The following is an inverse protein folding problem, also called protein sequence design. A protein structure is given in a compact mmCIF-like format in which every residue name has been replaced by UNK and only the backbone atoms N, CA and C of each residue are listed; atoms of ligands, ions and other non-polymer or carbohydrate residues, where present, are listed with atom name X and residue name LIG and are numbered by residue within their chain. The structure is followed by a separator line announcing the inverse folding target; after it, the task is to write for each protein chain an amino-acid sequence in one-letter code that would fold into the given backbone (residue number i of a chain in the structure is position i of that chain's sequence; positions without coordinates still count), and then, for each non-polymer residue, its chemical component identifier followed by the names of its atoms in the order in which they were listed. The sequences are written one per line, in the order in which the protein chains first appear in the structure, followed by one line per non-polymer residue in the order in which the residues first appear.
data_IF_657546545324
#
_entry.id   IF_657546545324
#
_cell.length_a   1.000
_cell.length_b   1.000
_cell.length_c   1.000
_cell.angle_alpha   90.00
_cell.angle_beta   90.00
_cell.angle_gamma   90.00
#
_symmetry.space_group_name_H-M   'P 1'
#
loop_
_entity.id
_entity.type
_entity.pdbx_description
1 polymer ?
#
# COMPACT_ATOMS: atom_id res chain seq x y z
N UNK A 1 18.42 -13.80 -0.36
CA UNK A 1 17.92 -12.42 0.60
C UNK A 1 17.19 -11.86 -0.81
N UNK A 2 15.72 -11.33 -0.60
CA UNK A 2 15.29 -11.20 -1.88
C UNK A 2 15.58 -9.38 -1.45
N UNK A 3 15.61 -8.77 -1.89
CA UNK A 3 15.84 -7.32 -2.03
C UNK A 3 14.19 -6.63 -2.23
N UNK A 4 13.64 -5.58 -1.18
CA UNK A 4 12.29 -4.89 -1.76
C UNK A 4 12.68 -4.61 -3.14
N UNK A 5 11.09 -3.78 -3.28
CA UNK A 5 10.73 -2.76 -4.44
C UNK A 5 11.82 -1.30 -4.58
N UNK A 6 13.21 -2.05 -4.90
CA UNK A 6 13.91 -0.51 -5.27
C UNK A 6 15.40 -0.97 -4.84
N UNK A 7 16.36 -1.65 -5.88
CA UNK A 7 17.39 -1.60 -5.36
C UNK A 7 18.42 -0.47 -5.04
N UNK A 8 18.38 -0.16 -3.24
CA UNK A 8 19.39 0.48 -3.40
C UNK A 8 20.61 0.32 -3.01
N UNK A 9 21.93 0.63 -3.61
CA UNK A 9 23.30 0.10 -3.63
C UNK A 9 23.89 0.28 -2.43
N UNK A 10 24.88 -0.63 -1.65
CA UNK A 10 25.50 -0.84 -0.61
C UNK A 10 26.76 0.89 -0.40
N UNK A 11 26.05 1.55 0.50
CA UNK A 11 27.04 2.44 0.49
C UNK A 11 27.14 2.93 2.37
N UNK A 12 28.51 3.27 3.21
CA UNK A 12 28.57 4.00 4.29
C UNK A 12 27.72 4.53 4.91
N UNK A 13 27.69 4.43 6.57
CA UNK A 13 26.96 5.55 7.27
C UNK A 13 27.76 6.56 7.04
N UNK A 14 27.26 8.11 6.89
CA UNK A 14 27.73 9.24 7.38
C UNK A 14 26.56 10.05 8.50
N UNK A 15 27.29 10.31 9.42
CA UNK A 15 26.16 11.10 10.62
C UNK A 15 26.05 12.36 10.20
N UNK A 16 24.85 12.65 10.52
CA UNK A 16 24.61 14.34 10.15
C UNK A 16 24.50 15.02 11.83
N UNK A 17 25.01 15.87 11.79
CA UNK A 17 24.99 16.94 12.98
C UNK A 17 23.99 17.77 12.93
N UNK A 18 23.18 18.20 13.68
CA UNK A 18 21.70 19.13 13.74
C UNK A 18 22.47 19.98 14.02
N UNK A 19 21.54 21.11 12.88
CA UNK A 19 21.41 22.40 13.06
C UNK A 19 20.12 23.39 13.49
N UNK A 20 20.34 23.64 14.77
CA UNK A 20 19.16 24.37 15.04
C UNK A 20 18.92 25.45 14.47
N UNK A 21 17.45 25.40 14.54
CA UNK A 21 17.01 27.28 13.54
C UNK A 21 16.16 27.75 15.09
N UNK A 22 16.55 28.93 15.45
CA UNK A 22 15.89 29.26 16.34
C UNK A 22 13.73 29.59 16.39
N UNK A 23 13.34 29.51 17.79
CA UNK A 23 12.74 30.27 17.91
C UNK A 23 12.37 31.61 17.69
N UNK A 24 11.40 31.88 17.36
CA UNK A 24 10.25 32.63 18.12
C UNK A 24 8.60 33.29 17.48
N UNK A 25 8.18 33.36 18.35
CA UNK A 25 6.77 34.39 18.86
C UNK A 25 5.56 33.24 18.33
N UNK A 26 5.08 33.11 19.79
CA UNK A 26 3.93 33.35 20.50
C UNK A 26 2.15 33.53 19.83
N UNK A 27 1.55 32.35 20.20
CA UNK A 27 0.55 32.51 21.05
C UNK A 27 -0.63 31.27 20.37
N UNK A 28 -1.49 30.40 20.99
CA UNK A 28 -2.07 29.62 20.73
C UNK A 28 -3.59 30.48 20.32
N UNK A 29 -4.15 29.74 19.11
CA UNK A 29 -5.57 30.26 19.29
C UNK A 29 -6.86 29.36 19.88
N UNK A 30 -7.85 29.86 20.62
CA UNK A 30 -8.62 29.07 21.64
C UNK A 30 -9.62 28.03 21.55
N UNK A 31 -10.27 27.78 21.65
CA UNK A 31 -10.80 26.20 21.55
C UNK A 31 -12.09 26.53 21.03
N UNK A 32 -12.29 26.65 19.67
CA UNK A 32 -13.37 26.81 18.38
C UNK A 32 -14.29 25.37 18.11
N UNK A 33 -14.87 24.45 18.57
CA UNK A 33 -15.60 23.12 18.41
C UNK A 33 -14.76 22.70 16.72
N UNK A 34 -14.39 21.97 16.98
CA UNK A 34 -13.76 20.93 15.85
C UNK A 34 -15.22 20.57 15.39
N UNK A 35 -16.12 20.89 14.38
CA UNK A 35 -16.82 20.37 13.35
C UNK A 35 -16.21 19.75 12.66
N UNK A 36 -16.54 18.03 12.66
CA UNK A 36 -16.25 17.28 11.17
C UNK A 36 -16.81 17.93 10.04
N UNK A 37 -15.72 18.28 9.39
CA UNK A 37 -16.28 18.84 7.67
C UNK A 37 -16.16 17.67 7.03
N UNK A 38 -17.90 17.08 6.41
CA UNK A 38 -18.11 16.27 5.87
C UNK A 38 -17.21 16.97 4.52
N UNK A 39 -16.68 16.59 4.15
CA UNK A 39 -15.72 17.20 2.70
C UNK A 39 -16.17 16.33 1.71
N UNK A 40 -17.26 16.73 0.90
CA UNK A 40 -18.12 16.08 -0.22
C UNK A 40 -17.27 16.50 -1.68
N UNK A 41 -16.11 15.49 -1.34
CA UNK A 41 -15.31 14.94 -2.65
C UNK A 41 -16.77 14.46 -4.04
N UNK A 42 -17.18 15.11 -4.32
CA UNK A 42 -18.08 14.71 -5.69
C UNK A 42 -16.93 15.43 -6.63
N UNK A 43 -16.22 14.04 -7.20
CA UNK A 43 -15.63 14.26 -8.43
C UNK A 43 -14.96 12.87 -9.07
N UNK A 44 -15.67 12.71 -10.23
CA UNK A 44 -14.75 11.48 -11.02
C UNK A 44 -13.72 11.28 -11.39
N UNK A 45 -13.04 11.41 -9.75
CA UNK A 45 -11.62 11.06 -10.08
C UNK A 45 -11.06 9.79 -10.17
N UNK A 46 -10.13 9.59 -11.37
CA UNK A 46 -9.72 8.45 -11.69
C UNK A 46 -9.65 7.04 -11.02
N UNK A 47 -10.62 5.80 -10.85
CA UNK A 47 -10.21 4.68 -10.14
C UNK A 47 -8.94 3.62 -10.97
N UNK A 48 -8.28 3.34 -10.38
CA UNK A 48 -6.94 1.97 -10.90
C UNK A 48 -7.93 1.36 -12.13
N UNK A 49 -7.23 1.85 -13.39
CA UNK A 49 -7.92 0.74 -14.48
C UNK A 49 -7.65 -0.37 -14.60
N UNK A 50 -7.99 -1.52 -14.26
CA UNK A 50 -7.98 -2.66 -14.05
C UNK A 50 -7.30 -3.38 -15.13
N UNK A 51 -7.47 -2.91 -16.31
CA UNK A 51 -6.30 -3.38 -17.30
C UNK A 51 -5.06 -3.36 -16.78
N UNK A 52 -4.65 -1.97 -16.21
CA UNK A 52 -3.31 -2.19 -16.00
C UNK A 52 -2.79 -3.11 -14.85
N UNK A 53 -3.58 -4.28 -14.31
CA UNK A 53 -3.24 -5.52 -13.49
C UNK A 53 -3.22 -6.91 -13.99
N UNK A 54 -3.68 -6.55 -15.48
CA UNK A 54 -4.02 -8.10 -16.27
C UNK A 54 -2.35 -8.61 -16.23
N UNK A 55 -1.43 -8.44 -16.76
CA UNK A 55 0.44 -8.79 -16.96
C UNK A 55 0.44 -9.65 -15.65
N UNK A 56 -0.21 -8.55 -14.54
CA UNK A 56 0.13 -8.89 -13.14
C UNK A 56 -0.99 -10.43 -12.75
N UNK A 57 -2.06 -10.18 -13.02
CA UNK A 57 -2.88 -11.00 -12.73
C UNK A 57 -2.79 -12.21 -13.27
N UNK A 58 -2.18 -12.32 -14.93
CA UNK A 58 -1.58 -13.46 -15.99
C UNK A 58 -0.20 -14.01 -15.26
N UNK A 59 0.42 -13.34 -14.86
CA UNK A 59 1.64 -14.18 -14.20
C UNK A 59 1.24 -14.63 -12.85
N UNK A 60 0.82 -14.55 -12.33
CA UNK A 60 -0.05 -15.06 -10.72
C UNK A 60 -0.25 -16.23 -11.43
N UNK A 61 -1.13 -16.47 -12.12
CA UNK A 61 -2.17 -17.50 -12.76
C UNK A 61 -1.27 -18.50 -13.77
N UNK A 62 -0.04 -18.06 -14.35
CA UNK A 62 1.33 -18.98 -15.04
C UNK A 62 1.77 -19.78 -14.33
N UNK A 63 2.00 -18.94 -12.74
CA UNK A 63 2.66 -19.55 -11.67
C UNK A 63 1.76 -20.23 -10.87
N UNK A 64 0.78 -20.65 -10.83
CA UNK A 64 -0.26 -21.30 -10.41
C UNK A 64 -0.55 -22.41 -11.06
N UNK A 65 -0.38 -22.47 -12.83
CA UNK A 65 -0.34 -23.54 -13.60
C UNK A 65 0.62 -23.98 -13.85
N UNK A 66 2.06 -23.62 -13.14
CA UNK A 66 3.50 -24.64 -12.72
C UNK A 66 4.44 -24.16 -13.72
N UNK A 67 4.43 -22.70 -14.43
CA UNK A 67 5.32 -21.95 -14.41
C UNK A 67 5.98 -21.60 -13.64
N UNK A 68 7.15 -21.84 -12.85
CA UNK A 68 7.63 -21.36 -11.78
C UNK A 68 8.70 -20.35 -12.12
N UNK A 69 8.89 -20.56 -13.36
CA UNK A 69 10.43 -19.45 -13.48
C UNK A 69 10.10 -18.31 -14.03
N UNK A 70 8.69 -17.51 -14.10
CA UNK A 70 8.40 -17.02 -14.23
C UNK A 70 8.38 -15.28 -13.60
N UNK A 71 9.03 -14.37 -14.26
CA UNK A 71 9.40 -13.26 -13.70
C UNK A 71 8.30 -11.75 -14.08
N UNK A 72 7.35 -10.64 -13.19
CA UNK A 72 6.76 -10.01 -14.12
C UNK A 72 8.12 -8.68 -13.80
N UNK A 73 7.98 -8.03 -15.12
CA UNK A 73 8.76 -6.65 -15.13
C UNK A 73 7.77 -5.50 -14.78
N UNK A 74 8.22 -5.12 -14.37
CA UNK A 74 7.83 -3.42 -13.79
C UNK A 74 8.35 -2.37 -14.15
N UNK A 75 8.25 -1.50 -15.09
CA UNK A 75 8.61 -0.04 -15.49
C UNK A 75 8.20 1.03 -14.98
N UNK A 76 8.94 1.84 -14.25
CA UNK A 76 8.76 3.22 -14.57
C UNK A 76 8.82 3.60 -15.61
N UNK A 77 8.20 4.91 -15.29
CA UNK A 77 7.72 6.05 -17.07
C UNK A 77 9.11 6.69 -17.42
N UNK A 78 10.08 6.52 -16.77
CA UNK A 78 11.29 7.01 -16.99
C UNK A 78 12.18 6.39 -17.51
N UNK A 79 11.66 4.99 -17.92
CA UNK A 79 12.51 3.79 -17.82
C UNK A 79 13.13 2.47 -17.17
N UNK A 80 12.87 3.35 -15.86
CA UNK A 80 13.37 2.39 -14.85
C UNK A 80 13.13 0.96 -14.77
N UNK A 81 13.59 0.24 -14.48
CA UNK A 81 12.90 -1.15 -14.67
C UNK A 81 13.28 -2.09 -13.32
N UNK A 82 11.91 -2.74 -12.67
CA UNK A 82 12.04 -3.78 -11.84
C UNK A 82 11.68 -5.19 -12.53
N UNK A 83 12.60 -6.32 -12.20
CA UNK A 83 12.14 -7.60 -12.07
C UNK A 83 11.61 -8.42 -10.56
N UNK A 84 10.31 -8.98 -10.43
CA UNK A 84 10.16 -9.55 -9.89
C UNK A 84 9.50 -10.92 -9.78
N UNK A 85 10.02 -11.70 -8.85
CA UNK A 85 10.02 -13.32 -9.63
C UNK A 85 8.51 -13.55 -8.81
N UNK A 86 8.00 -14.63 -10.13
CA UNK A 86 6.21 -14.44 -9.63
C UNK A 86 6.53 -14.88 -7.79
N UNK A 87 7.41 -15.97 -7.68
CA UNK A 87 7.24 -16.65 -6.40
C UNK A 87 7.11 -15.71 -5.50
N UNK A 88 7.48 -14.63 -5.43
CA UNK A 88 7.11 -13.68 -4.75
C UNK A 88 6.07 -13.88 -3.76
N UNK A 89 5.31 -13.55 -4.59
CA UNK A 89 3.59 -13.63 -4.32
C UNK A 89 3.04 -14.83 -3.73
N UNK A 90 4.12 -15.97 -3.94
CA UNK A 90 3.48 -17.01 -3.18
C UNK A 90 4.04 -17.77 -1.89
N UNK A 91 4.75 -16.75 -0.98
CA UNK A 91 5.45 -17.03 -0.29
C UNK A 91 4.45 -18.05 0.93
N UNK A 92 5.01 -18.45 1.94
CA UNK A 92 4.16 -18.97 2.80
C UNK A 92 4.51 -18.33 3.92
N UNK A 93 4.47 -18.11 5.20
CA UNK A 93 4.82 -17.52 6.65
C UNK A 93 5.98 -17.60 6.50
N UNK A 94 6.73 -18.91 6.57
CA UNK A 94 7.93 -18.68 6.73
C UNK A 94 9.32 -17.68 5.74
N UNK A 95 8.60 -17.31 4.59
CA UNK A 95 9.06 -16.70 3.78
C UNK A 95 8.78 -15.21 3.82
N UNK A 96 7.87 -14.86 4.56
CA UNK A 96 7.13 -13.57 5.12
C UNK A 96 8.53 -12.58 5.89
N UNK A 97 8.20 -11.12 5.17
CA UNK A 97 9.53 -10.10 5.91
C UNK A 97 8.85 -10.32 7.65
N UNK A 98 9.75 -9.44 8.42
CA UNK A 98 9.48 -9.16 9.52
C UNK A 98 7.78 -8.58 9.82
N UNK A 99 8.03 -7.46 8.91
CA UNK A 99 6.74 -6.74 9.01
C UNK A 99 5.39 -7.67 8.90
N UNK A 100 5.55 -7.93 7.78
CA UNK A 100 4.63 -8.92 7.44
C UNK A 100 4.07 -9.74 8.45
N UNK A 101 5.07 -10.10 9.02
CA UNK A 101 4.36 -11.23 10.09
C UNK A 101 3.83 -10.42 11.55
N UNK A 102 4.41 -9.07 11.89
CA UNK A 102 3.94 -8.35 12.44
C UNK A 102 2.56 -7.77 12.33
N UNK A 103 2.31 -7.45 10.92
CA UNK A 103 1.05 -7.10 10.54
C UNK A 103 0.12 -7.95 10.60
N UNK A 104 0.67 -9.35 10.11
CA UNK A 104 -0.41 -10.24 11.14
C UNK A 104 -0.92 -11.16 12.29
N UNK A 105 0.53 -10.55 12.94
CA UNK A 105 0.22 -10.84 14.79
C UNK A 105 -0.49 -10.13 15.08
N UNK A 106 -0.90 -8.73 14.57
CA UNK A 106 -1.30 -7.49 15.06
C UNK A 106 -3.39 -7.76 14.23
N UNK A 107 -3.43 -8.37 13.51
CA UNK A 107 -4.60 -8.87 12.93
C UNK A 107 -5.95 -9.25 13.52
N UNK A 108 -6.69 -8.90 14.19
CA UNK A 108 -7.86 -9.55 14.64
C UNK A 108 -9.17 -9.55 14.22
N UNK A 109 -10.69 -10.05 15.16
CA UNK A 109 -12.09 -10.46 14.50
C UNK A 109 -11.72 -10.82 12.63
N UNK A 110 -12.95 -10.06 12.20
CA UNK A 110 -13.05 -10.17 10.72
C UNK A 110 -12.17 -9.10 9.55
N UNK A 111 -11.19 -10.01 8.80
CA UNK A 111 -10.55 -9.05 8.14
C UNK A 111 -10.46 -9.16 6.88
N UNK A 112 -10.59 -7.55 6.36
CA UNK A 112 -10.42 -7.99 4.60
C UNK A 112 -9.07 -7.51 4.34
N UNK A 113 -8.33 -8.19 3.74
CA UNK A 113 -6.89 -8.74 2.94
C UNK A 113 -7.09 -7.78 1.56
N UNK A 114 -7.01 -6.42 1.21
CA UNK A 114 -7.04 -5.43 0.42
C UNK A 114 -5.80 -5.36 -0.47
N UNK A 115 -6.21 -5.85 -2.13
CA UNK A 115 -5.41 -6.54 -2.92
C UNK A 115 -4.40 -7.60 -2.58
N UNK A 116 -5.21 -8.96 -2.26
CA UNK A 116 -5.17 -10.13 -2.11
C UNK A 116 -4.01 -11.24 -2.82
N UNK A 117 -3.75 -10.26 -3.78
CA UNK A 117 -3.20 -11.13 -5.09
C UNK A 117 -3.16 -12.08 -5.27
N UNK A 118 -2.05 -13.20 -4.62
CA UNK A 118 -2.39 -14.93 -4.82
C UNK A 118 -2.53 -15.31 -3.64
N UNK A 119 -3.33 -14.40 -3.28
CA UNK A 119 -4.03 -14.95 -1.30
C UNK A 119 -3.04 -15.75 -0.29
N UNK A 120 -1.55 -15.52 0.00
CA UNK A 120 -0.68 -15.98 1.04
C UNK A 120 -0.74 -15.18 1.93
N UNK A 121 -1.35 -13.86 2.49
CA UNK A 121 -1.82 -13.35 3.58
C UNK A 121 -3.03 -13.95 4.09
N UNK A 122 -4.02 -13.97 2.98
CA UNK A 122 -5.12 -14.44 3.21
C UNK A 122 -5.40 -15.84 3.99
N UNK A 123 -4.22 -16.65 3.10
CA UNK A 123 -4.74 -17.91 3.63
C UNK A 123 -3.74 -18.69 4.78
N UNK A 124 -2.66 -17.68 5.22
CA UNK A 124 -2.03 -17.60 6.56
C UNK A 124 -3.50 -17.18 7.48
N UNK A 125 -3.77 -15.79 7.50
CA UNK A 125 -4.48 -15.27 8.17
C UNK A 125 -5.86 -16.92 8.79
N UNK A 126 -6.28 -17.19 7.54
CA UNK A 126 -7.49 -18.30 7.52
C UNK A 126 -6.68 -19.41 8.49
N UNK A 127 -5.58 -20.58 8.05
CA UNK A 127 -5.58 -21.07 8.89
C UNK A 127 -5.03 -20.69 10.35
N UNK A 128 -4.78 -19.40 10.74
CA UNK A 128 -4.87 -18.98 11.88
C UNK A 128 -6.26 -18.79 13.16
N UNK A 129 -7.48 -19.17 12.57
CA UNK A 129 -8.35 -18.96 12.92
C UNK A 129 -9.25 -17.70 12.54
N UNK A 130 -8.44 -16.69 11.78
CA UNK A 130 -9.87 -15.28 11.30
C UNK A 130 -10.52 -15.80 9.93
N UNK A 131 -11.82 -14.95 10.58
CA UNK A 131 -12.80 -14.85 9.32
C UNK A 131 -11.82 -13.87 8.40
N UNK A 132 -11.97 -14.57 6.91
CA UNK A 132 -11.11 -13.21 6.15
C UNK A 132 -12.06 -13.02 4.72
N UNK A 133 -11.85 -11.99 4.46
CA UNK A 133 -12.55 -11.98 3.00
C UNK A 133 -11.35 -11.23 2.36
N UNK A 134 -10.44 -12.02 0.78
CA UNK A 134 -9.69 -11.38 0.52
C UNK A 134 -10.20 -10.56 -1.04
N UNK A 135 -9.88 -9.48 -1.28
CA UNK A 135 -10.23 -8.71 -2.26
C UNK A 135 -8.82 -8.04 -3.06
N UNK A 136 -9.52 -8.26 -4.64
CA UNK A 136 -8.48 -8.00 -5.46
C UNK A 136 -9.09 -7.58 -6.72
N UNK A 137 -8.34 -6.52 -7.40
CA UNK A 137 -9.34 -5.79 -8.59
C UNK A 137 -8.87 -7.10 -9.83
N UNK A 138 -7.88 -7.70 -9.89
CA UNK A 138 -7.67 -8.92 -11.07
C UNK A 138 -8.70 -10.15 -10.92
N UNK A 139 -9.67 -9.95 -11.53
CA UNK A 139 -10.46 -11.50 -12.20
C UNK A 139 -8.98 -12.68 -12.00
N UNK A 140 -7.53 -12.87 -12.40
CA UNK A 140 -7.08 -13.73 -12.00
C UNK A 140 -6.33 -14.14 -11.06
N UNK A 141 -5.93 -13.07 -10.31
CA UNK A 141 -5.95 -13.26 -8.94
C UNK A 141 -6.65 -13.74 -7.73
N UNK A 142 -8.38 -13.45 -8.49
CA UNK A 142 -9.01 -13.92 -7.24
C UNK A 142 -9.06 -15.57 -7.47
N UNK A 143 -9.02 -15.60 -9.12
CA UNK A 143 -8.89 -17.03 -9.55
C UNK A 143 -7.98 -18.10 -9.01
N UNK A 144 -6.81 -17.46 -8.61
CA UNK A 144 -5.30 -17.90 -7.81
C UNK A 144 -5.66 -18.11 -6.38
N UNK A 145 -5.91 -17.55 -5.58
CA UNK A 145 -6.68 -16.86 -4.08
C UNK A 145 -7.43 -18.50 -3.90
N UNK A 146 -8.54 -18.16 -4.80
CA UNK A 146 -9.46 -19.46 -4.55
C UNK A 146 -9.00 -21.22 -4.91
N UNK A 147 -7.73 -21.12 -5.68
CA UNK A 147 -7.59 -21.96 -5.87
C UNK A 147 -6.83 -22.92 -4.76
N UNK A 148 -6.05 -21.28 -4.13
CA UNK A 148 -5.12 -21.60 -2.94
C UNK A 148 -5.68 -21.95 -1.63
N UNK A 149 -6.94 -21.89 -1.76
CA UNK A 149 -8.12 -22.38 -0.86
C UNK A 149 -8.62 -20.97 0.24
N UNK A 150 -8.77 -19.79 -0.34
CA UNK A 150 -9.43 -18.83 0.72
C UNK A 150 -10.79 -18.89 0.24
N UNK A 151 -11.60 -19.14 1.49
CA UNK A 151 -12.55 -19.08 1.13
C UNK A 151 -13.76 -18.28 0.90
N UNK A 152 -13.43 -16.66 1.29
CA UNK A 152 -13.92 -15.71 0.47
C UNK A 152 -13.12 -14.93 -0.17
N UNK A 153 -12.82 -15.04 -1.61
CA UNK A 153 -12.72 -13.77 -2.29
C UNK A 153 -13.65 -13.10 -3.36
N UNK A 154 -13.42 -12.11 -3.20
CA UNK A 154 -14.40 -10.85 -4.27
C UNK A 154 -13.34 -10.35 -4.87
N UNK A 155 -13.83 -10.16 -6.20
CA UNK A 155 -13.11 -9.21 -7.19
C UNK A 155 -13.84 -7.98 -7.42
N UNK A 156 -13.49 -6.57 -6.93
CA UNK A 156 -13.77 -6.05 -6.89
C UNK A 156 -12.80 -4.38 -6.80
N UNK A 157 -12.61 -3.63 -7.28
CA UNK A 157 -12.40 -2.12 -6.79
C UNK A 157 -12.60 -2.17 -4.95
N UNK A 158 -11.32 -1.55 -4.42
CA UNK A 158 -11.95 -1.28 -3.20
C UNK A 158 -12.96 0.25 -2.76
N UNK A 159 -12.89 0.74 -3.51
CA UNK A 159 -13.64 2.02 -3.55
C UNK A 159 -15.20 1.98 -3.61
N UNK A 160 -15.26 0.89 -4.34
CA UNK A 160 -16.65 0.44 -4.91
C UNK A 160 -16.93 -1.10 -3.85
N UNK A 161 -16.05 -1.53 -2.98
CA UNK A 161 -16.28 -2.38 -1.87
C UNK A 161 -17.60 -1.85 -0.66
N UNK A 162 -18.59 -2.71 -0.42
CA UNK A 162 -18.96 -2.01 0.59
C UNK A 162 -19.68 -3.33 1.38
N UNK A 163 -19.00 -3.97 2.00
CA UNK A 163 -19.64 -4.98 2.63
C UNK A 163 -18.45 -4.98 4.05
N UNK A 164 -19.23 -4.72 4.56
CA UNK A 164 -18.21 -4.64 6.38
C UNK A 164 -19.58 -4.89 7.12
N UNK A 165 -18.73 -4.26 8.44
CA UNK A 165 -17.97 -3.66 9.40
C UNK A 165 -16.68 -5.00 9.26
N UNK A 166 -15.64 -4.30 8.79
CA UNK A 166 -13.93 -5.20 9.53
C UNK A 166 -13.27 -4.39 11.38
N UNK A 167 -12.86 -5.68 11.80
CA UNK A 167 -11.93 -5.41 12.63
C UNK A 167 -10.63 -4.94 11.82
N UNK A 168 -10.13 -5.71 11.37
CA UNK A 168 -9.12 -4.92 10.52
C UNK A 168 -9.35 -5.24 8.99
N UNK A 169 -8.56 -4.00 8.43
CA UNK A 169 -8.02 -3.94 7.24
C UNK A 169 -7.03 -4.10 7.08
N UNK A 170 -6.63 -5.03 6.05
CA UNK A 170 -4.57 -5.16 5.65
C UNK A 170 -4.82 -5.01 4.41
N UNK A 171 -3.51 -4.10 4.45
CA UNK A 171 -2.90 -3.63 3.13
C UNK A 171 -1.96 -3.91 2.96
N UNK A 172 -0.94 -5.04 2.24
CA UNK A 172 -0.02 -4.96 2.34
C UNK A 172 1.27 -5.25 0.84
N UNK A 173 2.40 -5.15 1.25
CA UNK A 173 3.32 -5.78 -0.55
C UNK A 173 2.45 -4.10 -0.66
N UNK A 174 3.10 -2.78 -0.27
CA UNK A 174 3.13 -1.78 -0.96
C UNK A 174 1.09 -1.64 -1.85
N UNK A 175 0.89 -2.02 -0.96
CA UNK A 175 -0.86 -1.83 -1.62
C UNK A 175 -1.30 -0.63 -1.35
N UNK A 176 -1.42 0.41 -0.77
CA UNK A 176 -1.33 1.93 -0.62
C UNK A 176 -0.82 2.52 -2.14
N UNK A 177 -0.01 1.99 -3.14
CA UNK A 177 0.43 2.10 -4.16
C UNK A 177 -0.89 2.15 -5.32
N UNK A 178 -2.09 1.67 -4.87
CA UNK A 178 -3.52 1.40 -5.66
C UNK A 178 -4.22 2.87 -5.85
N UNK A 179 -3.39 3.33 -4.27
CA UNK A 179 -4.21 5.11 -4.46
C UNK A 179 -4.11 6.08 -5.43
N UNK A 180 -2.80 5.71 -6.24
CA UNK A 180 -2.10 6.32 -7.34
C UNK A 180 -1.39 7.54 -6.97
N UNK A 181 -2.17 8.33 -6.23
CA UNK A 181 -1.89 9.93 -5.65
C UNK A 181 -2.35 10.15 -4.36
N UNK A 182 -1.74 11.47 -3.71
CA UNK A 182 -2.14 12.11 -2.43
C UNK A 182 -3.89 12.18 -2.11
N UNK A 183 -4.74 12.57 -3.34
CA UNK A 183 -5.65 12.54 -3.63
C UNK A 183 -6.63 11.41 -3.17
N UNK A 184 -6.18 10.29 -4.24
CA UNK A 184 -6.47 8.68 -4.08
C UNK A 184 -6.33 8.41 -2.74
N UNK A 185 -5.37 8.92 -2.12
CA UNK A 185 -5.11 7.94 -0.49
C UNK A 185 -6.62 8.56 0.36
N UNK A 186 -6.65 10.16 0.33
CA UNK A 186 -7.81 10.81 0.92
C UNK A 186 -8.89 9.78 1.06
N UNK A 187 -9.32 9.95 -0.52
CA UNK A 187 -10.52 8.85 -0.61
C UNK A 187 -10.25 7.36 -0.18
N UNK A 188 -9.10 6.91 -0.41
CA UNK A 188 -9.48 5.38 0.55
C UNK A 188 -9.48 5.47 1.68
N UNK A 189 -8.29 6.57 2.16
CA UNK A 189 -8.68 6.23 3.58
C UNK A 189 -10.22 6.59 4.36
N UNK A 190 -10.93 7.47 4.04
CA UNK A 190 -12.24 7.76 4.30
C UNK A 190 -13.14 6.87 3.94
N UNK A 191 -13.23 6.00 2.94
CA UNK A 191 -13.50 4.78 2.22
C UNK A 191 -13.10 3.71 3.38
N UNK A 192 -12.15 3.55 3.41
CA UNK A 192 -11.65 2.21 4.98
C UNK A 192 -11.93 2.84 5.98
N UNK A 193 -12.28 3.80 6.42
CA UNK A 193 -13.33 4.28 7.66
C UNK A 193 -14.88 3.79 7.76
N UNK A 194 -15.39 4.03 6.45
CA UNK A 194 -16.54 3.53 5.81
C UNK A 194 -17.04 1.97 6.47
N UNK A 195 -15.58 1.01 5.85
CA UNK A 195 -15.67 0.06 6.11
C UNK A 195 -15.35 -0.85 7.65
N UNK A 196 -14.81 0.04 8.35
CA UNK A 196 -14.09 -0.61 9.48
C UNK A 196 -14.90 -0.34 10.83
N UNK A 197 -15.12 -1.03 11.56
CA UNK A 197 -15.67 -1.14 12.60
C UNK A 197 -15.42 -0.43 13.71
N UNK A 198 -16.58 0.03 14.84
CA UNK A 198 -15.91 0.79 15.81
C UNK A 198 -14.68 0.92 16.74
N UNK A 199 -13.78 -0.28 16.97
CA UNK A 199 -12.71 -0.20 17.47
C UNK A 199 -12.07 -0.76 16.17
N UNK A 200 -11.84 -1.12 14.95
CA UNK A 200 -11.75 -1.65 13.81
C UNK A 200 -9.86 -0.04 13.48
N UNK A 201 -9.24 -0.98 12.93
CA UNK A 201 -7.57 -0.54 12.33
C UNK A 201 -7.40 -1.09 10.89
N UNK A 202 -6.24 -0.26 10.48
CA UNK A 202 -6.49 -0.27 9.40
C UNK A 202 -4.43 -0.73 9.47
N UNK A 203 -3.87 -2.01 8.98
CA UNK A 203 -2.80 -2.07 9.12
C UNK A 203 -2.33 -1.60 7.56
N UNK A 204 -1.37 -1.25 6.97
CA UNK A 204 -0.56 -0.79 5.74
C UNK A 204 0.64 -0.54 5.75
N UNK A 205 1.60 -1.37 4.61
CA UNK A 205 2.63 -0.88 4.60
C UNK A 205 3.34 0.25 3.03
N UNK A 206 4.05 0.55 3.55
CA UNK A 206 4.97 2.03 2.38
C UNK A 206 6.11 2.03 2.61
N UNK A 207 6.48 2.72 1.73
CA UNK A 207 8.15 3.46 0.96
C UNK A 207 8.43 4.79 1.43
N UNK A 208 9.00 5.16 2.53
CA UNK A 208 9.49 6.85 2.27
C UNK A 208 10.40 6.88 1.24
N UNK A 209 9.94 7.34 0.10
CA UNK A 209 11.05 7.22 -1.21
C UNK A 209 12.33 8.17 -0.79
N UNK A 210 12.10 9.40 0.23
CA UNK A 210 13.32 9.84 0.14
C UNK A 210 14.80 9.31 0.96
N UNK A 211 14.08 7.97 1.33
CA UNK A 211 15.25 6.95 1.61
C UNK A 211 15.80 6.20 0.60
N UNK A 212 17.01 7.59 -0.89
CA UNK A 212 17.62 6.67 -1.22
C UNK A 212 18.15 7.91 -2.20
N UNK A 213 19.78 7.89 -2.56
CA UNK A 213 20.92 8.75 -2.93
C UNK A 213 21.11 8.23 -4.62
N UNK A 214 19.60 7.41 -5.12
CA UNK A 214 20.09 7.31 -6.22
C UNK A 214 19.74 8.02 -7.25
N UNK A 215 20.68 8.52 -8.37
CA UNK A 215 20.49 10.15 -9.15
C UNK A 215 19.06 10.08 -10.14
N UNK A 216 18.59 8.75 -10.54
CA UNK A 216 17.66 8.78 -11.03
C UNK A 216 16.28 9.21 -9.85
N UNK A 217 16.12 8.62 -9.14
CA UNK A 217 14.93 8.37 -8.65
C UNK A 217 15.03 10.14 -7.56
N UNK A 218 16.20 10.39 -7.36
CA UNK A 218 15.92 12.03 -6.90
C UNK A 218 15.90 13.06 -8.04
N UNK A 219 15.86 13.09 -9.79
CA UNK A 219 15.59 13.64 -10.51
C UNK A 219 14.18 13.49 -11.00
N UNK A 220 13.64 12.02 -10.68
CA UNK A 220 12.11 11.79 -10.45
C UNK A 220 11.13 12.74 -9.42
N UNK A 221 12.02 12.61 -8.46
CA UNK A 221 11.44 13.23 -7.50
C UNK A 221 11.30 15.15 -7.82
N UNK A 222 12.24 15.53 -8.39
CA UNK A 222 12.48 16.83 -8.96
C UNK A 222 11.35 17.45 -9.68
N UNK A 223 11.49 16.33 -10.65
CA UNK A 223 10.39 16.40 -12.24
C UNK A 223 8.71 16.32 -11.26
N UNK A 224 8.42 15.72 -10.20
CA UNK A 224 7.13 15.62 -9.39
C UNK A 224 7.15 17.08 -8.56
N UNK A 225 8.02 17.40 -8.23
CA UNK A 225 7.69 18.60 -7.40
C UNK A 225 7.95 20.24 -8.07
N UNK A 226 8.48 19.80 -9.59
CA UNK A 226 8.13 20.98 -10.65
C UNK A 226 6.92 21.16 -11.40
N UNK A 227 6.00 19.72 -11.44
CA UNK A 227 4.71 19.52 -11.73
C UNK A 227 3.84 19.69 -10.27
N UNK A 228 3.77 20.06 -9.18
CA UNK A 228 3.08 20.29 -8.12
C UNK A 228 3.06 19.25 -7.89
N UNK A 229 3.33 17.97 -8.08
CA UNK A 229 2.82 16.11 -7.45
C UNK A 229 3.45 16.13 -6.48
N UNK A 230 2.90 15.02 -5.91
CA UNK A 230 4.40 14.81 -5.04
C UNK A 230 4.87 13.84 -5.17
N UNK A 231 6.11 13.77 -4.43
CA UNK A 231 7.50 13.47 -4.87
C UNK A 231 7.22 11.23 -5.03
N UNK A 232 6.39 10.73 -3.88
CA UNK A 232 5.91 9.34 -4.25
C UNK A 232 4.81 9.08 -5.01
N UNK A 233 4.06 9.92 -5.93
CA UNK A 233 3.70 9.63 -7.38
C UNK A 233 3.89 9.44 -7.92
N UNK A 234 4.34 7.82 -8.52
CA UNK A 234 5.03 7.61 -9.59
C UNK A 234 4.31 6.41 -10.71
N UNK A 235 4.32 6.38 -11.64
CA UNK A 235 3.52 5.76 -12.89
C UNK A 235 4.78 4.62 -13.07
N UNK A 236 3.64 3.42 -13.61
CA UNK A 236 4.00 1.98 -13.49
C UNK A 236 3.51 1.30 -14.36
N UNK A 237 4.07 0.57 -15.47
CA UNK A 237 3.97 -0.16 -16.24
C UNK A 237 4.34 -1.68 -15.72
N UNK A 238 3.18 -2.40 -15.85
CA UNK A 238 3.64 -4.00 -15.63
C UNK A 238 3.58 -4.90 -16.41
N UNK A 239 4.91 -5.80 -17.40
CA UNK A 239 5.26 -6.63 -17.97
C UNK A 239 4.96 -7.72 -17.83
N UNK A 240 4.31 -8.67 -18.24
CA UNK A 240 4.48 -10.20 -18.52
C UNK A 240 4.60 -11.27 -19.56
N UNK A 241 5.35 -11.80 -19.95
CA UNK A 241 5.45 -12.55 -21.04
C UNK A 241 5.58 -11.72 -22.36
N UNK A 242 6.07 -10.72 -22.03
CA UNK A 242 6.11 -9.17 -23.27
C UNK A 242 5.42 -8.51 -23.46
N UNK A 243 3.81 -8.97 -23.31
CA UNK A 243 2.38 -8.30 -22.90
C UNK A 243 2.24 -6.92 -21.84
N UNK A 244 2.17 -5.89 -22.28
CA UNK A 244 2.18 -4.19 -21.31
C UNK A 244 0.89 -3.96 -21.15
N UNK A 245 0.26 -3.83 -19.75
CA UNK A 245 -0.18 -3.20 -19.73
C UNK A 245 -0.52 -1.38 -19.71
N UNK A 246 -1.45 -0.78 -19.46
CA UNK A 246 -0.92 0.43 -19.58
C UNK A 246 -0.38 0.98 -18.27
N UNK A 247 -0.13 2.61 -18.40
CA UNK A 247 0.71 2.67 -17.52
C UNK A 247 -0.10 3.34 -16.08
N UNK A 248 -0.49 3.17 -14.96
CA UNK A 248 -0.75 3.58 -14.08
C UNK A 248 -0.35 3.95 -12.86
N UNK A 249 -0.93 4.97 -11.89
CA UNK A 249 -0.08 5.31 -10.72
C UNK A 249 0.00 4.82 -9.79
N UNK A 250 0.83 5.18 -8.83
CA UNK A 250 1.26 4.31 -7.65
C UNK A 250 2.14 5.27 -7.06
N UNK A 251 1.40 5.09 -5.89
CA UNK A 251 1.82 6.04 -4.83
C UNK A 251 2.78 4.99 -3.36
N UNK A 252 3.59 5.92 -3.84
CA UNK A 252 4.57 5.52 -2.40
C UNK A 252 4.45 6.88 -1.39
N UNK A 253 3.96 6.50 0.14
CA UNK A 253 4.01 7.95 1.04
C UNK A 253 4.33 7.83 2.32
N UNK A 254 5.54 8.53 2.26
CA UNK A 254 6.11 8.88 3.29
C UNK A 254 5.39 8.64 4.87
N UNK A 255 5.86 8.59 5.73
CA UNK A 255 5.38 8.31 7.25
C UNK A 255 4.99 9.23 7.68
N UNK A 256 5.14 10.66 7.70
CA UNK A 256 5.01 12.12 8.09
C UNK A 256 3.48 12.24 7.12
N UNK A 257 3.21 12.04 5.76
CA UNK A 257 2.62 12.40 5.20
C UNK A 257 1.36 11.72 5.41
N UNK A 258 1.53 10.24 5.08
CA UNK A 258 0.67 9.36 6.16
C UNK A 258 -0.34 10.03 7.08
N UNK A 259 0.61 9.93 8.19
CA UNK A 259 -0.01 10.78 9.34
C UNK A 259 -1.13 11.44 9.61
N UNK A 260 -0.62 12.66 8.34
CA UNK A 260 -1.19 14.07 8.49
C UNK A 260 -2.74 13.94 7.02
N UNK A 261 -2.56 13.13 6.32
CA UNK A 261 -4.01 12.69 5.63
C UNK A 261 -4.67 11.51 6.53
N UNK A 262 -4.34 11.16 7.11
CA UNK A 262 -4.99 9.67 8.15
C UNK A 262 -5.80 10.40 9.45
N UNK A 263 -5.37 11.67 10.00
CA UNK A 263 -5.81 12.67 10.87
C UNK A 263 -7.16 13.47 9.95
N UNK A 264 -6.99 14.02 8.92
CA UNK A 264 -7.82 14.06 8.36
C UNK A 264 -8.97 13.49 7.90
N UNK A 265 -8.95 12.08 7.86
CA UNK A 265 -9.85 10.92 7.33
C UNK A 265 -10.39 10.70 9.11
N UNK A 266 -10.45 10.81 10.03
CA UNK A 266 -10.18 10.79 11.38
C UNK A 266 -9.38 9.47 11.77
N UNK A 267 -8.34 9.08 11.29
CA UNK A 267 -7.59 7.70 11.70
C UNK A 267 -6.60 8.12 12.83
N UNK A 268 -6.25 8.27 13.87
CA UNK A 268 -4.94 8.23 14.68
C UNK A 268 -4.05 7.31 13.87
N UNK A 269 -2.64 7.90 13.39
CA UNK A 269 -1.75 6.73 12.56
C UNK A 269 -0.73 6.66 13.61
N UNK A 270 0.09 5.28 13.84
CA UNK A 270 1.27 4.87 14.44
C UNK A 270 1.67 4.13 13.60
N UNK A 271 3.44 4.65 13.38
CA UNK A 271 4.46 3.61 12.92
C UNK A 271 4.92 2.81 14.11
N UNK A 272 4.40 1.23 13.72
CA UNK A 272 5.14 0.17 14.49
C UNK A 272 6.02 -0.72 13.56
N UNK A 273 6.93 -0.48 13.03
CA UNK A 273 7.91 -1.02 12.38
C UNK A 273 8.81 -0.11 11.28
N UNK A 274 9.97 0.09 11.26
CA UNK A 274 10.82 0.96 10.16
C UNK A 274 11.72 0.36 9.93
N UNK A 275 11.55 -0.42 8.47
CA UNK A 275 13.23 -1.16 7.56
C UNK A 275 13.93 0.31 7.50
N UNK A 276 15.27 -0.76 7.01
CA UNK A 276 16.59 0.22 6.88
C UNK A 276 16.48 0.92 5.51
N UNK A 277 15.77 0.29 4.65
CA UNK A 277 15.61 0.88 2.98
C UNK A 277 14.41 2.41 3.20
N UNK A 278 13.89 2.15 4.11
CA UNK A 278 13.02 3.48 4.09
C UNK A 278 11.45 2.67 3.82
N UNK A 279 11.20 1.77 3.87
CA UNK A 279 9.96 0.82 4.23
C UNK A 279 9.44 0.48 5.95
N UNK A 280 8.01 0.98 6.24
CA UNK A 280 7.43 0.81 7.19
C UNK A 280 6.11 0.35 7.23
N UNK A 281 5.75 0.08 8.30
CA UNK A 281 4.58 -0.59 8.85
C UNK A 281 3.60 0.56 9.35
N UNK A 282 2.28 0.55 9.21
CA UNK A 282 1.41 1.87 9.82
C UNK A 282 0.58 1.02 10.60
N UNK A 283 0.07 0.94 11.38
CA UNK A 283 -0.86 1.28 12.10
C UNK A 283 -2.21 2.24 12.33
N UNK A 284 -3.37 2.39 11.85
CA UNK A 284 -4.65 2.99 11.90
C UNK A 284 -5.36 2.51 12.79
N UNK A 285 -5.68 3.54 13.90
CA UNK A 285 -6.96 3.38 14.50
C UNK A 285 -7.98 4.64 14.34
N UNK A 286 -9.24 4.25 14.97
CA UNK A 286 -10.08 5.14 14.57
C UNK A 286 -10.21 6.12 16.00
N UNK A 287 -10.30 7.47 15.34
CA UNK A 287 -10.17 8.46 16.41
C UNK A 287 -11.35 8.39 17.58
N UNK A 288 -11.47 7.79 18.57
CA UNK A 288 -12.95 7.99 18.97
C UNK A 288 -13.61 9.44 19.55
N UNK A 289 -14.75 9.49 18.84
CA UNK A 289 -15.51 11.04 19.44
C UNK A 289 -15.32 11.23 20.89
N UNK A 290 -14.86 12.56 20.99
CA UNK A 290 -14.72 12.93 22.34
C UNK A 290 -15.87 13.10 23.00
#
# INVERSE_FOLDING_TARGET
MVQPFLTIAKGELLKWRLVQADSTTDNPPSNESRQCHHLQFRDEAARMNPKAMEPFGRALLAYANGDSSSDLLIRRDDGTETVVPVSHFFREEPGFTEMEREAIGLCRGGVLDIGAGAGSHSAVLQRKGHIVTALDISPEAVVVARRRGVADVVCADILSFERGPFDTLLMLGHGIGMSETIRGLNRFLIHAYSLSGAHGQLLLDSLDVRATDDPANLAYHKANRDAGRYIGEVRLQFEFQGQKGPFCGWLHVDAKTLREHSELAGWQCEVIHQGASGDYLAKLTRCMPA
#
